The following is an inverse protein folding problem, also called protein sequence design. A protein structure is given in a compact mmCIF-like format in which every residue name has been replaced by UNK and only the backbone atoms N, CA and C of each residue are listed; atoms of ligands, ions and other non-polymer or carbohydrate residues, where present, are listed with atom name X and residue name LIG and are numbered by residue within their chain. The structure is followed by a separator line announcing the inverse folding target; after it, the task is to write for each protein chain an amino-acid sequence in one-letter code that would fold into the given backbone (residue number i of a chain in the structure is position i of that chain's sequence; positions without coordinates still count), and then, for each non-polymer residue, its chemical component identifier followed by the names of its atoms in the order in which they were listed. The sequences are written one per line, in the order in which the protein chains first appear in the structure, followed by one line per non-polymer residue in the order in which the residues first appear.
data_IF_099246931826
#
_entry.id   IF_099246931826
#
_cell.length_a   1.000
_cell.length_b   1.000
_cell.length_c   1.000
_cell.angle_alpha   90.00
_cell.angle_beta   90.00
_cell.angle_gamma   90.00
#
_symmetry.space_group_name_H-M   'P 1'
#
loop_
_entity.id
_entity.type
_entity.pdbx_description
1 polymer ?
#
# COMPACT_ATOMS: atom_id res chain seq x y z
N UNK A 1 -0.84 7.01 -0.86
CA UNK A 1 -1.44 6.62 0.34
C UNK A 1 -1.15 7.59 1.25
N UNK A 2 0.25 7.41 2.01
CA UNK A 2 0.79 7.90 3.39
C UNK A 2 0.39 10.01 2.82
N UNK A 3 0.79 10.38 2.38
CA UNK A 3 0.61 11.73 1.80
C UNK A 3 -1.00 12.21 2.25
N UNK A 4 -2.25 11.37 1.40
CA UNK A 4 -3.85 11.53 1.90
C UNK A 4 -4.02 11.55 3.23
N UNK A 5 -3.13 10.35 3.91
CA UNK A 5 -3.33 10.53 5.19
C UNK A 5 -2.97 11.93 6.03
N UNK A 6 -1.57 12.03 5.64
CA UNK A 6 -1.54 13.25 6.11
C UNK A 6 -1.81 14.76 6.07
N UNK A 7 -2.82 14.71 4.62
CA UNK A 7 -3.31 15.93 4.84
C UNK A 7 -4.68 15.88 5.69
N UNK A 8 -5.09 14.64 5.85
CA UNK A 8 -6.12 14.73 6.89
C UNK A 8 -5.71 14.55 8.44
N UNK A 9 -4.43 15.20 8.43
CA UNK A 9 -4.13 14.99 9.61
C UNK A 9 -3.86 13.95 10.76
N UNK A 10 -4.09 12.76 9.93
CA UNK A 10 -4.53 11.53 10.43
C UNK A 10 -3.08 10.76 10.84
N UNK A 11 -2.87 10.33 12.25
CA UNK A 11 -1.64 9.16 12.50
C UNK A 11 -1.95 8.28 12.39
N UNK A 12 -1.07 7.16 11.93
CA UNK A 12 -1.33 5.79 11.59
C UNK A 12 -2.32 4.75 11.86
N UNK A 13 -2.41 5.00 13.88
CA UNK A 13 -2.88 4.50 14.49
C UNK A 13 -4.77 5.14 13.92
N UNK A 14 -4.81 6.41 14.05
CA UNK A 14 -6.42 6.89 14.16
C UNK A 14 -6.66 6.47 12.58
N UNK A 15 -6.13 6.51 11.72
CA UNK A 15 -6.93 5.60 10.13
C UNK A 15 -6.68 3.76 10.27
N UNK A 16 -5.89 3.54 11.06
CA UNK A 16 -6.22 1.92 11.10
C UNK A 16 -7.54 1.61 11.64
N UNK A 17 -7.72 2.61 13.03
CA UNK A 17 -8.96 2.43 13.49
C UNK A 17 -9.99 2.63 12.49
N UNK A 18 -10.00 4.03 11.94
CA UNK A 18 -10.95 4.06 10.80
C UNK A 18 -11.64 3.17 9.34
N UNK A 19 -10.17 2.22 9.35
CA UNK A 19 -10.24 1.07 8.55
C UNK A 19 -10.26 0.27 9.14
N UNK A 20 -10.67 0.03 10.17
CA UNK A 20 -10.67 -1.86 11.01
C UNK A 20 -9.95 -2.30 10.48
N UNK A 21 -8.53 -2.06 10.33
CA UNK A 21 -7.02 -2.97 9.99
C UNK A 21 -6.26 -2.24 11.09
N UNK A 22 -5.71 -3.36 11.51
CA UNK A 22 -4.33 -3.42 12.48
C UNK A 22 -3.04 -2.11 12.01
N UNK A 23 -2.87 -1.31 12.99
CA UNK A 23 -1.49 -0.18 12.46
C UNK A 23 -0.50 -0.76 12.59
N UNK A 24 0.19 -1.82 12.78
CA UNK A 24 1.54 -2.95 12.38
C UNK A 24 1.04 -2.95 10.72
N UNK A 25 -0.15 -3.32 10.32
CA UNK A 25 -0.41 -3.82 8.79
C UNK A 25 -0.65 -2.67 7.73
N UNK A 26 -1.27 -1.50 8.44
CA UNK A 26 -1.21 0.00 7.86
C UNK A 26 0.21 -0.12 7.67
N UNK A 27 1.74 0.37 8.60
CA UNK A 27 2.40 0.49 8.62
C UNK A 27 3.15 -0.13 7.82
N UNK A 28 3.27 -1.47 7.27
CA UNK A 28 3.61 -2.74 6.76
C UNK A 28 3.06 -1.88 5.15
N UNK A 29 2.26 -1.42 4.64
CA UNK A 29 1.42 -1.04 3.70
C UNK A 29 1.57 0.00 3.22
N UNK A 30 1.94 1.29 3.85
CA UNK A 30 2.70 2.31 3.79
C UNK A 30 4.11 1.80 3.36
N UNK A 31 4.45 1.19 3.54
CA UNK A 31 6.25 0.75 3.08
C UNK A 31 6.14 0.12 1.91
N UNK A 32 5.04 -0.84 1.12
CA UNK A 32 4.85 -1.47 0.11
C UNK A 32 4.87 -3.20 0.78
N UNK A 33 5.27 -2.79 1.93
CA UNK A 33 5.94 -4.85 2.18
C UNK A 33 4.71 -5.87 2.53
N UNK A 34 3.45 -5.37 2.05
CA UNK A 34 2.08 -6.80 2.09
C UNK A 34 1.29 -5.86 1.13
N UNK A 35 0.65 -6.89 0.44
CA UNK A 35 -0.24 -7.35 -0.56
C UNK A 35 -1.94 -6.85 0.32
N UNK A 36 -2.40 -6.03 0.35
CA UNK A 36 -3.63 -6.00 0.97
C UNK A 36 -5.10 -7.15 -0.19
N UNK A 37 -5.70 -7.23 0.85
CA UNK A 37 -6.94 -8.40 0.28
C UNK A 37 -7.54 -6.82 -0.81
N UNK A 38 -8.98 -7.27 -1.90
CA UNK A 38 -9.84 -6.47 -2.31
C UNK A 38 -10.50 -5.41 -1.12
N UNK A 39 -10.75 -6.66 0.00
CA UNK A 39 -11.89 -5.95 1.11
C UNK A 39 -11.01 -4.95 1.56
N UNK A 40 -9.54 -5.07 1.92
CA UNK A 40 -9.15 -4.24 2.77
C UNK A 40 -8.37 -2.86 2.19
N UNK A 41 -8.39 -2.74 1.17
CA UNK A 41 -8.24 -1.59 0.49
C UNK A 41 -9.11 -0.82 0.74
N UNK A 42 -10.67 -1.42 0.41
CA UNK A 42 -11.77 -0.37 0.57
C UNK A 42 -12.23 -0.16 1.75
N UNK A 43 -11.91 -0.96 2.83
CA UNK A 43 -12.24 -0.55 4.39
C UNK A 43 -10.78 1.28 4.30
N UNK A 44 -9.91 0.68 4.36
CA UNK A 44 -8.78 1.74 3.81
C UNK A 44 -9.17 3.25 2.98
N UNK A 45 -9.67 3.04 2.18
CA UNK A 45 -10.16 3.88 1.30
C UNK A 45 -11.13 4.79 1.66
N UNK A 46 -12.31 4.25 2.59
CA UNK A 46 -13.04 4.62 3.33
C UNK A 46 -12.74 5.47 4.76
N UNK A 47 -11.70 5.04 5.00
CA UNK A 47 -10.72 5.58 6.33
C UNK A 47 -10.00 6.87 5.82
N UNK A 48 -9.85 6.95 4.61
CA UNK A 48 -9.04 7.88 3.76
C UNK A 48 -10.16 9.11 2.86
N UNK A 49 -11.13 8.75 3.31
CA UNK A 49 -12.74 9.79 2.68
C UNK A 49 -12.38 9.37 1.36
N UNK A 50 -11.88 8.52 0.43
CA UNK A 50 -11.31 8.93 -0.73
C UNK A 50 -11.98 7.28 -1.54
N UNK A 51 -12.22 7.48 -2.86
CA UNK A 51 -12.32 6.55 -3.92
C UNK A 51 -11.76 5.58 -3.55
N UNK A 52 -11.96 4.07 -3.61
CA UNK A 52 -11.36 3.26 -3.95
C UNK A 52 -9.78 3.23 -5.19
N UNK A 53 -11.10 3.13 -6.87
CA UNK A 53 -10.23 3.45 -7.48
C UNK A 53 -9.45 4.56 -7.52
N UNK A 54 -9.44 5.95 -7.08
CA UNK A 54 -8.63 6.85 -6.49
C UNK A 54 -7.26 6.39 -5.74
N UNK A 55 -7.39 5.19 -5.04
CA UNK A 55 -6.38 5.09 -4.13
C UNK A 55 -5.49 3.83 -4.82
N UNK A 56 -6.15 3.41 -5.41
CA UNK A 56 -5.57 1.72 -6.49
C UNK A 56 -4.59 2.85 -7.49
N UNK A 57 -4.81 3.86 -8.28
CA UNK A 57 -4.48 4.12 -9.39
C UNK A 57 -3.39 4.71 -9.06
N UNK A 58 -3.24 5.55 -7.66
CA UNK A 58 -1.72 5.97 -6.92
C UNK A 58 -1.07 4.72 -6.57
N UNK A 59 -1.96 3.39 -6.48
CA UNK A 59 -0.85 2.56 -6.37
C UNK A 59 0.20 1.92 -7.20
N UNK A 60 -0.48 1.71 -8.60
CA UNK A 60 -0.20 1.51 -10.29
C UNK A 60 1.14 2.01 -10.14
N UNK A 61 1.47 3.30 -10.03
CA UNK A 61 2.48 3.88 -10.20
C UNK A 61 3.63 3.93 -9.61
N UNK A 62 3.52 3.14 -8.29
CA UNK A 62 4.80 2.34 -7.13
C UNK A 62 4.74 1.00 -7.52
N UNK A 63 3.97 0.14 -8.33
CA UNK A 63 3.87 -1.50 -8.31
C UNK A 63 5.29 -1.83 -9.57
N UNK A 64 4.75 -0.74 -10.49
CA UNK A 64 5.61 -0.53 -11.77
C UNK A 64 7.11 -0.91 -11.65
N UNK A 65 7.92 0.31 -10.24
CA UNK A 65 9.04 0.13 -9.73
C UNK A 65 9.81 -1.04 -9.09
N UNK A 66 8.71 -1.82 -8.45
CA UNK A 66 9.37 -3.01 -7.78
C UNK A 66 8.95 -4.40 -8.72
N UNK A 67 8.02 -4.52 -9.71
CA UNK A 67 8.15 -5.38 -10.64
C UNK A 67 9.07 -5.40 -11.40
N UNK A 68 9.85 -4.75 -11.78
CA UNK A 68 11.20 -4.21 -12.40
C UNK A 68 12.06 -4.65 -11.89
N UNK A 69 12.60 -4.89 -10.19
CA UNK A 69 13.64 -5.13 -9.40
C UNK A 69 13.26 -6.88 -9.43
N UNK A 70 12.19 -7.53 -9.17
CA UNK A 70 12.06 -8.79 -9.02
C UNK A 70 12.03 -9.78 -10.30
N UNK A 71 12.04 -8.89 -11.45
CA UNK A 71 12.29 -9.59 -12.97
C UNK A 71 14.14 -9.47 -13.02
N UNK A 72 14.89 -8.82 -12.27
CA UNK A 72 16.53 -8.80 -12.56
C UNK A 72 16.91 -9.83 -11.98
N UNK A 73 16.62 -10.06 -10.83
CA UNK A 73 17.29 -11.12 -9.89
C UNK A 73 17.20 -12.69 -10.24
N UNK A 74 16.59 -12.79 -11.64
CA UNK A 74 16.72 -14.56 -11.67
C UNK A 74 17.37 -15.17 -12.72
N UNK A 75 18.62 -14.29 -13.19
CA UNK A 75 19.12 -14.44 -14.42
C UNK A 75 20.72 -14.90 -13.85
N UNK A 76 21.43 -14.67 -12.54
CA UNK A 76 22.84 -15.27 -12.29
C UNK A 76 22.81 -16.58 -11.99
N UNK A 77 22.12 -17.31 -11.91
CA UNK A 77 22.29 -18.42 -11.03
C UNK A 77 22.57 -19.61 -12.22
N UNK A 78 22.97 -20.34 -13.12
CA UNK A 78 23.46 -21.03 -14.30
C UNK A 78 24.43 -20.51 -14.70
N UNK A 79 25.47 -20.44 -14.08
CA UNK A 79 26.95 -20.65 -15.28
C UNK A 79 28.08 -20.76 -14.11
N UNK A 80 28.59 -21.66 -13.36
CA UNK A 80 29.88 -22.05 -13.34
C UNK A 80 29.83 -23.38 -12.43
#
# INVERSE_FOLDING_TARGET
MRERRKSLSLSQEQLADRSGVDRAFLSNLERGQRKPSFGTVASIAKGLKMKYSRLVAKCEQCQADRQRCDANNGAEEKSA
#
